data_IF_809894196222
#
_entry.id   IF_809894196222
#
_cell.length_a   1.000
_cell.length_b   1.000
_cell.length_c   1.000
_cell.angle_alpha   90.00
_cell.angle_beta   90.00
_cell.angle_gamma   90.00
#
_symmetry.space_group_name_H-M   'P 1'
#
loop_
_entity.id
_entity.type
_entity.pdbx_description
1 polymer ?
#
# COMPACT_ATOMS: atom_id res chain seq x y z
N UNK A 1 -29.80 10.30 -10.23
CA UNK A 1 -28.40 11.06 -11.27
C UNK A 1 -28.99 12.06 -12.10
N UNK A 2 -27.29 12.71 -12.36
CA UNK A 2 -27.53 13.94 -12.82
C UNK A 2 -27.10 13.24 -15.06
N UNK A 3 -27.95 12.27 -15.25
CA UNK A 3 -27.48 11.82 -16.03
C UNK A 3 -28.49 12.30 -17.89
N UNK A 4 -27.36 12.78 -18.72
CA UNK A 4 -27.69 13.63 -19.51
C UNK A 4 -28.48 14.98 -19.14
N UNK A 5 -27.89 15.52 -18.14
CA UNK A 5 -28.51 16.79 -17.25
C UNK A 5 -26.88 17.42 -18.03
N UNK A 6 -27.13 19.09 -19.00
CA UNK A 6 -25.81 19.93 -18.37
C UNK A 6 -26.57 21.54 -18.09
N UNK A 7 -25.80 21.39 -16.88
CA UNK A 7 -26.85 22.39 -16.09
C UNK A 7 -26.02 22.64 -14.98
N UNK A 8 -26.66 22.99 -13.86
CA UNK A 8 -25.85 23.50 -12.75
C UNK A 8 -26.06 22.11 -11.90
N UNK A 9 -26.75 21.39 -11.76
CA UNK A 9 -26.82 19.90 -11.45
C UNK A 9 -26.33 18.80 -11.18
N UNK A 10 -25.35 19.31 -12.79
CA UNK A 10 -24.04 18.31 -13.17
C UNK A 10 -23.17 19.00 -13.13
N UNK A 11 -22.42 20.32 -12.92
CA UNK A 11 -21.97 20.72 -13.20
C UNK A 11 -21.11 20.88 -11.91
N UNK A 12 -19.51 20.69 -11.99
CA UNK A 12 -18.43 20.29 -11.07
C UNK A 12 -18.87 22.13 -10.43
N UNK A 13 -19.23 22.04 -8.64
CA UNK A 13 -18.63 23.60 -8.01
C UNK A 13 -17.39 23.57 -8.05
N UNK A 14 -16.74 24.28 -8.38
CA UNK A 14 -15.31 25.22 -8.77
C UNK A 14 -14.65 26.17 -7.12
N UNK A 15 -15.92 26.63 -6.62
CA UNK A 15 -15.38 27.18 -5.28
C UNK A 15 -15.44 26.18 -4.23
N UNK A 16 -15.94 24.78 -4.54
CA UNK A 16 -15.58 23.71 -3.15
C UNK A 16 -13.94 23.37 -3.24
N UNK A 17 -13.19 24.02 -4.10
CA UNK A 17 -11.63 24.20 -4.20
C UNK A 17 -11.16 24.75 -2.62
N UNK A 18 -11.75 26.16 -2.10
CA UNK A 18 -11.85 27.11 -1.41
C UNK A 18 -12.00 26.45 -0.06
N UNK A 19 -12.37 25.36 0.05
CA UNK A 19 -13.11 24.53 1.52
C UNK A 19 -11.41 23.73 1.73
N UNK A 20 -10.85 23.74 2.97
CA UNK A 20 -9.93 23.33 3.55
C UNK A 20 -10.68 21.95 3.39
N UNK A 21 -11.46 20.95 3.45
CA UNK A 21 -11.83 19.70 3.93
C UNK A 21 -11.30 18.91 2.04
N UNK A 22 -12.00 19.84 0.83
CA UNK A 22 -12.38 19.56 -0.22
C UNK A 22 -10.31 19.84 -0.73
N UNK A 23 -9.57 20.69 -0.30
CA UNK A 23 -7.99 21.03 -0.60
C UNK A 23 -7.60 19.71 -0.21
N UNK A 24 -8.29 19.24 1.11
CA UNK A 24 -7.05 17.93 2.00
C UNK A 24 -7.30 17.09 0.84
N UNK A 25 -8.59 16.18 0.48
CA UNK A 25 -8.78 15.43 -0.01
C UNK A 25 -8.29 15.63 -1.52
N UNK A 26 -8.43 16.59 -2.01
CA UNK A 26 -7.26 17.03 -3.55
C UNK A 26 -5.81 16.65 -2.99
N UNK A 27 -5.67 16.79 -2.38
CA UNK A 27 -3.53 16.80 -1.65
C UNK A 27 -3.64 15.78 -1.66
N UNK A 28 -4.69 14.39 -0.69
CA UNK A 28 -4.33 13.52 -0.75
C UNK A 28 -4.42 12.96 -2.28
N UNK A 29 -5.54 13.37 -3.14
CA UNK A 29 -5.48 12.49 -3.94
C UNK A 29 -4.63 12.17 -4.97
N UNK A 30 -3.75 13.67 -5.30
CA UNK A 30 -2.88 13.92 -6.05
C UNK A 30 -1.34 12.95 -5.39
N UNK A 31 -1.15 13.09 -3.62
CA UNK A 31 -0.06 11.93 -3.15
C UNK A 31 -0.50 10.63 -3.77
N UNK A 32 -1.69 9.80 -3.76
CA UNK A 32 -1.65 8.49 -4.27
C UNK A 32 -1.78 8.69 -5.68
N UNK A 33 -2.15 9.66 -6.36
CA UNK A 33 -1.77 9.48 -7.88
C UNK A 33 -0.20 9.59 -8.24
N UNK A 34 0.63 10.27 -7.42
CA UNK A 34 1.77 10.28 -7.59
C UNK A 34 2.88 9.33 -7.48
N UNK A 35 2.24 8.39 -5.84
CA UNK A 35 3.07 7.34 -6.12
C UNK A 35 2.98 6.30 -6.55
N UNK A 36 1.41 6.00 -7.30
CA UNK A 36 1.13 5.51 -8.11
C UNK A 36 1.68 5.70 -9.81
N UNK A 37 2.13 7.22 -9.93
CA UNK A 37 3.01 7.54 -11.15
C UNK A 37 4.15 6.78 -11.26
N UNK A 38 4.82 7.18 -9.76
CA UNK A 38 6.28 7.12 -9.62
C UNK A 38 6.41 5.38 -9.39
N UNK A 39 6.14 4.91 -9.53
CA UNK A 39 6.13 3.30 -8.55
C UNK A 39 5.95 2.38 -10.42
N UNK A 40 6.29 1.77 -10.91
CA UNK A 40 6.26 0.99 -11.44
C UNK A 40 5.00 -0.75 -10.91
N UNK A 41 5.22 -0.84 -9.67
CA UNK A 41 5.00 -1.65 -9.43
C UNK A 41 3.64 -1.55 -8.82
N UNK A 42 2.66 -0.45 -9.08
CA UNK A 42 1.34 0.12 -8.99
C UNK A 42 0.75 -0.07 -10.22
N UNK A 43 1.34 -0.03 -11.49
CA UNK A 43 0.97 -0.29 -12.71
C UNK A 43 0.60 -1.26 -13.99
N UNK A 44 1.27 -2.37 -13.22
CA UNK A 44 1.56 -3.59 -14.00
C UNK A 44 0.58 -3.27 -15.43
N UNK A 45 0.92 -4.10 -16.53
CA UNK A 45 -0.07 -4.50 -17.45
C UNK A 45 -0.56 -6.16 -17.01
N UNK A 46 0.04 -6.65 -16.52
CA UNK A 46 -0.04 -8.27 -15.87
C UNK A 46 -1.22 -8.07 -14.72
N UNK A 47 -1.61 -8.97 -14.90
CA UNK A 47 -2.05 -9.56 -13.68
C UNK A 47 -1.15 -10.56 -12.64
N UNK A 48 -1.52 -9.81 -11.61
CA UNK A 48 -0.27 -10.63 -10.49
C UNK A 48 -0.63 -12.15 -10.24
N UNK A 49 0.19 -12.75 -10.33
CA UNK A 49 0.12 -14.24 -10.10
C UNK A 49 0.38 -14.95 -8.93
N UNK A 50 1.25 -14.43 -7.82
CA UNK A 50 1.13 -14.78 -6.55
C UNK A 50 2.37 -15.96 -6.25
N UNK A 51 2.86 -16.47 -7.55
CA UNK A 51 4.15 -17.65 -7.41
C UNK A 51 3.37 -18.93 -7.50
N UNK A 52 4.12 -19.51 -8.03
CA UNK A 52 4.01 -21.32 -8.06
C UNK A 52 3.33 -21.94 -6.64
N UNK A 53 2.57 -22.21 -5.87
CA UNK A 53 2.47 -23.39 -4.79
C UNK A 53 3.45 -23.76 -4.75
N UNK A 54 4.28 -23.41 -3.00
CA UNK A 54 5.50 -23.91 -2.86
C UNK A 54 6.67 -23.14 -3.20
N UNK A 55 6.38 -21.59 -3.89
CA UNK A 55 7.64 -20.94 -4.30
C UNK A 55 7.76 -19.96 -2.68
N UNK A 56 8.99 -20.06 -2.29
CA UNK A 56 9.34 -18.66 -1.78
C UNK A 56 8.66 -17.27 -1.40
N UNK A 57 8.32 -16.91 -0.65
CA UNK A 57 7.38 -15.41 -0.25
C UNK A 57 8.13 -14.46 -1.17
N UNK A 58 9.52 -14.76 -1.08
CA UNK A 58 10.55 -13.61 -1.72
C UNK A 58 10.48 -13.46 -3.57
N UNK A 59 10.16 -15.04 -3.91
CA UNK A 59 9.87 -14.89 -5.94
C UNK A 59 8.58 -14.50 -6.04
N UNK A 60 7.49 -14.53 -4.84
CA UNK A 60 6.54 -13.63 -5.12
C UNK A 60 6.26 -12.41 -5.68
N UNK A 61 5.35 -12.21 -6.94
CA UNK A 61 5.29 -10.48 -7.13
C UNK A 61 4.29 -10.07 -6.30
N UNK A 62 3.50 -11.30 -5.52
CA UNK A 62 2.05 -10.18 -4.35
C UNK A 62 2.30 -11.34 -3.73
N UNK A 63 1.89 -11.10 -2.31
CA UNK A 63 1.70 -11.93 -0.95
C UNK A 63 0.74 -11.16 -0.15
N UNK A 64 -0.08 -12.21 0.60
CA UNK A 64 -0.77 -11.69 1.22
C UNK A 64 -0.63 -12.40 2.40
N UNK A 65 -0.60 -11.30 3.81
CA UNK A 65 -0.19 -11.65 5.01
C UNK A 65 -1.29 -11.31 6.19
N UNK A 66 -1.76 -12.07 7.20
CA UNK A 66 -2.42 -11.96 8.40
C UNK A 66 -1.63 -10.83 9.11
N UNK A 67 -2.57 -10.36 9.94
CA UNK A 67 -1.93 -8.83 11.04
C UNK A 67 -0.60 -9.73 11.60
N UNK A 68 -0.53 -10.93 12.20
CA UNK A 68 0.74 -11.44 12.26
C UNK A 68 2.14 -11.97 11.91
N UNK A 69 1.79 -11.09 10.47
CA UNK A 69 3.04 -11.09 9.25
C UNK A 69 3.38 -12.52 8.30
N UNK A 70 2.48 -13.34 8.79
CA UNK A 70 2.42 -14.96 8.08
C UNK A 70 1.83 -14.16 7.00
N UNK A 71 2.25 -15.26 5.90
CA UNK A 71 1.15 -15.86 5.06
C UNK A 71 -0.57 -15.65 5.30
N UNK A 72 -1.44 -16.11 4.65
CA UNK A 72 -2.52 -16.51 4.60
C UNK A 72 -2.58 -17.76 4.21
N UNK A 73 -3.20 -18.50 4.66
CA UNK A 73 -3.50 -19.70 4.34
C UNK A 73 -4.90 -19.95 4.00
N UNK A 74 -5.18 -21.28 3.44
CA UNK A 74 -6.78 -21.19 3.01
C UNK A 74 -7.74 -20.87 4.20
N UNK A 75 -7.51 -20.93 5.46
CA UNK A 75 -8.41 -21.30 6.33
C UNK A 75 -8.71 -19.52 6.60
N UNK A 76 -7.33 -19.11 6.54
CA UNK A 76 -7.77 -17.80 6.57
C UNK A 76 -8.52 -16.55 5.90
N UNK A 77 -8.39 -17.70 4.26
CA UNK A 77 -9.25 -17.05 3.34
C UNK A 77 -10.86 -17.24 3.37
N UNK A 78 -11.08 -18.46 3.96
CA UNK A 78 -12.57 -18.75 4.39
C UNK A 78 -13.32 -18.40 5.64
N UNK A 79 -12.26 -17.52 6.28
CA UNK A 79 -12.92 -17.03 7.65
C UNK A 79 -13.84 -16.05 7.31
N UNK A 80 -15.17 -15.85 7.66
CA UNK A 80 -16.10 -14.96 7.73
C UNK A 80 -15.90 -13.23 8.01
N UNK A 81 -15.21 -13.42 8.96
CA UNK A 81 -14.72 -12.10 9.97
C UNK A 81 -13.43 -11.96 9.39
N UNK A 82 -12.84 -12.03 8.82
CA UNK A 82 -11.34 -11.26 8.44
C UNK A 82 -11.88 -9.95 7.99
N UNK A 83 -10.84 -9.58 9.01
CA UNK A 83 -11.30 -7.52 8.58
C UNK A 83 -9.92 -6.72 8.69
N UNK A 84 -9.10 -7.38 8.05
CA UNK A 84 -7.44 -6.93 9.08
C UNK A 84 -6.46 -8.12 7.86
N UNK A 85 -5.67 -7.52 6.69
CA UNK A 85 -4.57 -7.66 6.28
C UNK A 85 -3.61 -7.11 5.69
N UNK A 86 -2.61 -7.42 5.33
CA UNK A 86 -1.61 -6.81 4.76
C UNK A 86 -1.46 -7.53 3.14
N UNK A 87 -0.47 -6.45 2.04
CA UNK A 87 -0.38 -7.18 1.04
C UNK A 87 1.16 -6.44 0.90
N UNK A 88 1.91 -7.61 0.67
CA UNK A 88 3.13 -7.12 -0.31
C UNK A 88 3.35 -6.92 -1.83
N UNK A 89 3.88 -5.93 -2.25
CA UNK A 89 4.20 -6.02 -3.60
C UNK A 89 5.73 -6.08 -3.54
N UNK A 90 6.14 -6.94 -4.84
CA UNK A 90 7.56 -7.00 -5.02
C UNK A 90 8.02 -6.04 -5.97
N UNK A 91 9.04 -5.00 -5.82
CA UNK A 91 9.25 -4.28 -7.03
C UNK A 91 10.66 -5.27 -8.09
N UNK A 92 11.03 -6.22 -7.24
CA UNK A 92 11.74 -7.02 -7.95
C UNK A 92 11.32 -8.31 -9.07
N UNK A 93 10.10 -8.30 -8.52
CA UNK A 93 9.61 -9.31 -9.74
C UNK A 93 8.19 -9.15 -10.46
N UNK A 94 8.74 -7.55 -10.79
CA UNK A 94 8.12 -7.08 -12.00
C UNK A 94 8.62 -7.82 -13.50
N UNK A 95 7.47 -8.39 -13.93
CA UNK A 95 7.94 -8.94 -15.49
C UNK A 95 7.59 -8.69 -16.70
N UNK A 96 7.34 -7.48 -16.19
CA UNK A 96 7.24 -6.57 -17.83
C UNK A 96 8.62 -5.98 -18.27
N UNK A 97 8.93 -5.78 -19.66
CA UNK A 97 10.29 -4.78 -20.11
C UNK A 97 9.49 -3.50 -20.39
N UNK A 98 10.40 -2.60 -20.77
CA UNK A 98 10.64 -1.10 -21.43
C UNK A 98 10.31 -1.72 -22.65
N UNK A 99 10.44 -0.50 -23.01
CA UNK A 99 9.95 -0.46 -24.68
C UNK A 99 11.39 -0.90 -25.32
N UNK A 100 12.68 -0.75 -24.87
CA UNK A 100 13.64 -1.17 -25.42
C UNK A 100 14.34 -2.92 -24.62
N UNK A 101 12.98 -3.65 -23.56
CA UNK A 101 13.65 -4.89 -23.70
C UNK A 101 14.14 -4.89 -22.44
N UNK A 102 14.28 -3.73 -21.80
CA UNK A 102 15.31 -3.54 -20.22
C UNK A 102 14.26 -4.08 -19.01
N UNK A 103 14.50 -4.61 -18.14
CA UNK A 103 13.81 -4.75 -17.16
C UNK A 103 13.94 -3.81 -16.12
N UNK A 104 12.32 -3.94 -15.82
CA UNK A 104 11.29 -2.87 -14.90
C UNK A 104 11.70 -3.53 -13.12
N UNK A 105 12.12 -2.36 -12.33
CA UNK A 105 12.10 -3.15 -11.28
C UNK A 105 11.82 -1.51 -10.71
N UNK A 106 11.45 -2.01 -9.15
CA UNK A 106 11.07 -0.54 -8.52
C UNK A 106 11.14 -1.29 -6.74
N UNK A 107 10.94 -0.35 -5.98
CA UNK A 107 10.85 -0.70 -4.75
C UNK A 107 9.59 -1.56 -4.31
N UNK A 108 9.74 -2.13 -3.11
CA UNK A 108 8.70 -3.36 -2.64
C UNK A 108 8.09 -2.09 -1.97
N UNK A 109 6.59 -2.59 -2.18
CA UNK A 109 5.96 -1.86 -0.74
C UNK A 109 4.85 -3.22 0.16
N UNK A 110 4.63 -2.81 1.32
CA UNK A 110 3.31 -3.32 2.37
C UNK A 110 2.45 -2.14 2.20
N UNK A 111 1.27 -2.64 1.91
CA UNK A 111 -0.41 -2.31 2.14
C UNK A 111 -1.19 -2.88 3.65
N UNK A 112 -1.39 -2.03 4.47
CA UNK A 112 -1.65 -3.01 5.40
C UNK A 112 -3.62 -1.55 5.60
N UNK A 113 -4.37 -2.85 5.77
CA UNK A 113 -5.41 -3.00 5.51
C UNK A 113 -6.51 -3.31 6.79
N UNK A 114 -6.96 -2.17 7.55
CA UNK A 114 -7.73 -2.35 8.96
C UNK A 114 -9.29 -2.09 8.57
N UNK A 115 -9.90 -2.61 8.20
CA UNK A 115 -11.36 -2.50 8.17
C UNK A 115 -12.21 -2.75 9.58
N UNK A 116 -11.85 -3.02 10.97
CA UNK A 116 -12.00 -3.17 12.01
C UNK A 116 -12.15 -1.71 12.81
N UNK A 117 -13.55 -2.07 13.55
CA UNK A 117 -13.88 -0.77 14.77
C UNK A 117 -12.22 -0.71 15.12
N UNK A 118 -11.93 -0.96 15.90
CA UNK A 118 -10.51 -1.03 16.80
C UNK A 118 -9.41 -0.88 16.42
N UNK A 119 -8.50 -0.77 16.98
CA UNK A 119 -7.14 -0.76 16.81
C UNK A 119 -7.05 -2.23 16.27
N UNK A 120 -5.29 -2.68 15.24
CA UNK A 120 -5.37 -3.64 15.48
C UNK A 120 -3.32 -3.90 15.24
N UNK A 121 -2.96 -3.77 15.54
CA UNK A 121 -1.83 -4.48 16.07
C UNK A 121 -0.85 -5.53 14.77
N UNK A 122 0.09 -5.07 14.22
CA UNK A 122 0.69 -5.84 12.74
C UNK A 122 2.05 -5.85 13.33
N UNK A 123 2.56 -6.58 13.22
CA UNK A 123 3.57 -7.46 13.04
C UNK A 123 4.29 -7.52 11.35
N UNK A 124 5.11 -6.85 10.98
CA UNK A 124 5.93 -6.45 9.83
C UNK A 124 6.51 -8.34 9.56
N UNK A 125 6.54 -8.41 8.44
CA UNK A 125 7.44 -9.74 8.02
C UNK A 125 8.47 -10.14 8.01
N UNK A 126 9.08 -10.89 7.99
CA UNK A 126 10.70 -11.34 8.19
C UNK A 126 11.25 -10.38 6.74
N UNK A 127 12.88 -10.34 7.21
CA UNK A 127 13.93 -9.85 6.57
C UNK A 127 13.84 -10.45 4.94
N UNK A 128 13.22 -10.96 4.77
CA UNK A 128 13.46 -11.75 3.41
C UNK A 128 12.19 -10.94 2.18
N UNK A 129 11.46 -10.36 2.65
CA UNK A 129 10.59 -9.65 2.28
C UNK A 129 11.21 -8.13 2.56
N UNK A 130 12.18 -7.37 3.17
CA UNK A 130 12.48 -6.34 3.49
C UNK A 130 12.97 -6.32 4.87
N UNK A 131 14.27 -5.38 5.00
CA UNK A 131 15.07 -5.13 6.30
C UNK A 131 14.00 -4.09 6.87
N UNK A 132 13.80 -3.28 6.40
CA UNK A 132 13.35 -2.21 7.26
C UNK A 132 12.17 -1.09 5.77
N UNK A 133 11.53 -0.75 6.39
CA UNK A 133 10.24 -0.06 5.64
C UNK A 133 9.94 1.58 6.63
N UNK A 134 9.45 2.47 5.53
CA UNK A 134 9.00 3.55 5.92
C UNK A 134 7.61 3.85 5.47
N UNK A 135 6.84 4.36 6.44
CA UNK A 135 5.47 4.71 6.23
C UNK A 135 5.18 6.10 5.73
N UNK A 136 4.69 5.73 4.57
CA UNK A 136 4.89 7.15 3.31
C UNK A 136 2.98 7.54 3.29
N UNK A 137 2.24 6.62 3.86
CA UNK A 137 0.77 6.96 4.18
C UNK A 137 0.39 6.27 5.20
N UNK A 138 -0.67 7.05 5.60
CA UNK A 138 -1.73 7.09 7.17
C UNK A 138 -2.96 7.40 6.36
N UNK A 139 -4.24 7.16 6.17
CA UNK A 139 -5.21 7.54 6.00
C UNK A 139 -5.54 8.01 7.49
N UNK A 140 -5.69 7.51 8.77
CA UNK A 140 -5.88 8.05 9.82
C UNK A 140 -5.63 9.61 9.81
N UNK A 141 -4.14 10.17 9.01
CA UNK A 141 -3.66 11.26 9.49
C UNK A 141 -4.25 12.05 8.55
N UNK A 142 -4.10 13.03 8.71
CA UNK A 142 -5.18 14.36 7.82
C UNK A 142 -4.33 14.55 6.30
N UNK A 143 -4.69 14.59 5.58
CA UNK A 143 -4.95 13.93 4.13
C UNK A 143 -3.62 13.26 3.86
N UNK A 144 -3.71 11.80 4.82
CA UNK A 144 -2.89 10.99 4.65
C UNK A 144 -1.41 10.85 4.79
N UNK A 145 -0.83 11.97 5.59
CA UNK A 145 0.38 11.94 5.43
C UNK A 145 0.32 11.64 6.94
N UNK A 146 1.25 10.92 7.12
CA UNK A 146 2.17 10.53 8.32
C UNK A 146 2.87 11.93 9.31
N UNK A 147 2.11 11.47 10.11
CA UNK A 147 2.31 13.07 11.66
C UNK A 147 3.75 13.13 11.48
N UNK A 148 4.46 11.78 11.78
CA UNK A 148 5.74 11.81 11.72
C UNK A 148 6.72 11.14 10.69
N UNK A 149 7.80 10.75 10.51
CA UNK A 149 8.56 10.15 9.26
C UNK A 149 8.82 9.48 10.44
N UNK A 150 8.38 7.70 10.07
CA UNK A 150 8.61 6.69 10.83
C UNK A 150 8.94 5.41 9.97
N UNK A 151 9.90 4.64 10.75
CA UNK A 151 10.56 3.60 10.29
C UNK A 151 10.12 2.49 11.18
N UNK A 152 10.20 1.09 10.59
CA UNK A 152 10.11 -0.03 11.45
C UNK A 152 10.36 -1.20 10.91
N UNK A 153 11.51 -1.68 11.60
CA UNK A 153 12.36 -2.52 11.12
C UNK A 153 11.81 -4.20 10.91
N UNK A 154 12.04 -5.26 10.32
CA UNK A 154 11.89 -6.64 9.82
C UNK A 154 11.21 -7.17 11.27
N UNK A 155 10.01 -7.65 11.35
CA UNK A 155 9.29 -8.52 12.65
C UNK A 155 9.41 -6.94 13.94
N UNK A 156 9.32 -5.88 13.36
CA UNK A 156 9.09 -5.18 14.18
C UNK A 156 7.20 -4.42 13.94
N UNK A 157 6.72 -4.13 15.23
CA UNK A 157 4.88 -4.06 15.28
C UNK A 157 4.80 -2.45 15.09
N UNK A 158 3.42 -2.28 14.17
CA UNK A 158 2.85 -1.02 14.16
C UNK A 158 1.14 -1.42 14.45
N UNK A 159 0.77 0.05 15.41
CA UNK A 159 -0.83 -0.54 15.38
C UNK A 159 -1.27 0.51 14.43
N UNK A 160 -2.45 -0.17 14.14
CA UNK A 160 -3.07 0.70 12.63
C UNK A 160 -4.40 1.51 13.49
N UNK A 161 -5.15 2.26 13.27
CA UNK A 161 -6.09 2.97 13.74
C UNK A 161 -7.28 2.12 12.95
N UNK A 162 -8.49 2.18 13.67
CA UNK A 162 -9.58 1.77 12.96
C UNK A 162 -9.94 2.37 11.41
N UNK A 163 -10.57 1.48 10.40
CA UNK A 163 -10.88 2.27 9.39
C UNK A 163 -9.95 2.71 9.04
N UNK A 164 -8.73 2.23 8.52
CA UNK A 164 -7.22 3.04 8.30
C UNK A 164 -6.83 1.97 7.18
N UNK A 165 -5.55 2.45 6.04
CA UNK A 165 -5.02 1.71 5.69
C UNK A 165 -3.26 2.62 5.65
N UNK A 166 -2.18 1.88 5.72
CA UNK A 166 -0.68 1.88 5.80
C UNK A 166 -0.50 1.61 4.22
N UNK A 167 0.52 2.58 3.73
CA UNK A 167 1.44 2.06 2.76
C UNK A 167 2.85 2.58 3.17
N UNK A 168 3.58 1.30 3.27
CA UNK A 168 4.94 1.45 3.38
C UNK A 168 5.95 1.12 2.67
N UNK A 169 6.67 1.44 2.30
CA UNK A 169 8.01 1.77 1.29
C UNK A 169 9.28 1.14 1.94
N UNK A 170 9.89 -0.33 0.96
CA UNK A 170 10.91 -0.75 1.76
C UNK A 170 12.30 0.48 1.38
N UNK A 171 13.09 0.60 2.40
CA UNK A 171 13.69 1.16 2.76
C UNK A 171 15.58 -0.01 2.98
N UNK A 172 16.57 0.69 2.17
CA UNK A 172 17.69 0.15 2.96
C UNK A 172 18.15 0.86 4.07
N UNK A 173 18.38 -0.89 5.07
CA UNK A 173 18.74 0.46 6.21
C UNK A 173 20.33 1.49 6.16
N UNK A 174 20.61 2.28 6.69
CA UNK A 174 21.52 2.92 7.16
C UNK A 174 22.54 2.30 6.64
N UNK A 175 23.97 2.47 5.99
CA UNK A 175 25.11 2.32 6.24
C UNK A 175 25.98 2.86 6.97
N UNK A 176 26.51 2.30 8.00
CA UNK A 176 26.98 2.97 9.22
C UNK A 176 28.50 2.55 8.86
N UNK A 177 29.47 3.80 7.90
CA UNK A 177 31.12 3.71 7.59
C UNK A 177 31.70 2.82 8.98
N UNK A 178 32.35 1.62 9.40
CA UNK A 178 32.45 1.12 10.25
C UNK A 178 33.95 1.97 10.51
#
# INVERSE_FOLDING_TARGET
NVYCQDNETSWMDWSLLDEEKSATMLGFTKRVLNIRRNHPVFRRERFLAGGPLGSDVQDRDIAWLVPSGKLMTQNDWDHDFGRALMVYLNGNAITETTARGERITDDSFIMIFNAHHGDIEFTLPTKDLGARWRLIVDTADSGGYPAEETYIDAEGTITVQPRSTLILRQEEPPVFDA
#
